data_IF_399514709183
#
_entry.id   IF_399514709183
#
_cell.length_a   1.000
_cell.length_b   1.000
_cell.length_c   1.000
_cell.angle_alpha   90.00
_cell.angle_beta   90.00
_cell.angle_gamma   90.00
#
_symmetry.space_group_name_H-M   'P 1'
#
loop_
_entity.id
_entity.type
_entity.pdbx_description
1 polymer ?
#
# COMPACT_ATOMS: atom_id res chain seq x y z
N UNK A 1 25.30 -2.00 -13.58
CA UNK A 1 24.21 -1.04 -13.76
C UNK A 1 22.95 -1.72 -13.76
N UNK A 2 22.41 -1.30 -12.18
CA UNK A 2 20.81 -1.90 -11.59
C UNK A 2 19.80 -1.99 -13.00
N UNK A 3 19.64 -0.80 -13.26
CA UNK A 3 18.71 -0.88 -14.97
C UNK A 3 19.82 -0.34 -15.91
N UNK A 4 19.40 -1.16 -17.23
CA UNK A 4 20.13 -0.85 -18.49
C UNK A 4 19.35 0.59 -18.82
N UNK A 5 20.25 1.40 -19.76
CA UNK A 5 20.04 2.42 -20.66
C UNK A 5 18.64 2.79 -21.01
N UNK A 6 18.58 1.39 -21.80
CA UNK A 6 17.33 0.98 -22.51
C UNK A 6 15.72 1.52 -21.98
N UNK A 7 16.29 0.48 -20.97
CA UNK A 7 14.98 0.26 -19.77
C UNK A 7 14.45 1.26 -18.83
N UNK A 8 15.78 2.60 -18.91
CA UNK A 8 15.44 3.31 -17.44
C UNK A 8 13.81 4.51 -17.93
N UNK A 9 13.51 4.55 -18.52
CA UNK A 9 12.06 5.44 -18.68
C UNK A 9 11.39 4.14 -18.32
N UNK A 10 11.16 3.23 -18.89
CA UNK A 10 10.05 2.21 -18.64
C UNK A 10 10.19 1.54 -17.26
N UNK A 11 11.24 1.53 -16.43
CA UNK A 11 11.22 1.38 -15.16
C UNK A 11 11.26 2.71 -14.15
N UNK A 12 11.36 3.86 -14.60
CA UNK A 12 11.34 4.87 -13.68
C UNK A 12 9.36 5.43 -13.95
N UNK A 13 9.08 4.63 -14.96
CA UNK A 13 7.18 4.58 -14.86
C UNK A 13 6.38 3.49 -14.02
N UNK A 14 7.44 2.26 -14.19
CA UNK A 14 6.54 1.22 -13.17
C UNK A 14 7.05 1.56 -11.83
N UNK A 15 7.97 1.78 -11.40
CA UNK A 15 8.47 2.17 -9.97
C UNK A 15 7.93 2.81 -9.71
N UNK A 16 7.04 4.22 -10.90
CA UNK A 16 5.95 5.40 -9.65
C UNK A 16 4.68 4.54 -10.01
N UNK A 17 4.78 3.57 -10.60
CA UNK A 17 3.46 3.00 -9.35
C UNK A 17 3.35 2.31 -8.18
N UNK A 18 4.33 2.17 -8.29
CA UNK A 18 4.64 1.74 -6.47
C UNK A 18 4.65 2.70 -5.42
N UNK A 19 5.00 4.26 -6.11
CA UNK A 19 4.49 5.47 -4.99
C UNK A 19 3.34 5.73 -5.24
N UNK A 20 2.99 5.70 -6.29
CA UNK A 20 1.13 5.66 -6.24
C UNK A 20 0.19 4.45 -5.14
N UNK A 21 0.76 3.62 -5.12
CA UNK A 21 0.00 2.36 -4.49
C UNK A 21 0.47 2.55 -3.05
N UNK A 22 1.50 3.03 -2.83
CA UNK A 22 1.77 3.47 -1.10
C UNK A 22 0.97 4.37 -0.26
N UNK A 23 1.06 5.63 -1.50
CA UNK A 23 0.10 6.68 -1.51
C UNK A 23 -1.85 6.20 -0.69
N UNK A 24 -1.98 5.62 -1.98
CA UNK A 24 -2.96 4.95 -2.03
C UNK A 24 -3.29 3.95 -0.69
N UNK A 25 -2.25 3.14 0.25
CA UNK A 25 -2.99 2.76 0.93
C UNK A 25 -2.58 3.70 2.09
N UNK A 26 -1.68 4.40 2.84
CA UNK A 26 -1.31 5.45 3.68
C UNK A 26 -2.12 6.36 4.20
N UNK A 27 -2.78 6.80 2.80
CA UNK A 27 -3.87 7.83 3.20
C UNK A 27 -5.33 7.02 3.66
N UNK A 28 -5.21 6.01 3.47
CA UNK A 28 -6.89 5.09 4.34
C UNK A 28 -6.62 5.37 5.79
N UNK A 29 -5.44 5.40 6.46
CA UNK A 29 -5.57 6.00 7.47
C UNK A 29 -5.73 7.28 8.23
N UNK A 30 -5.49 8.01 7.52
CA UNK A 30 -6.33 9.29 7.66
C UNK A 30 -7.63 9.56 7.15
N UNK A 31 -7.89 8.63 6.15
CA UNK A 31 -9.49 9.09 6.07
C UNK A 31 -9.97 8.30 6.96
N UNK A 32 -10.13 7.52 8.04
CA UNK A 32 -10.59 6.22 8.82
C UNK A 32 -11.34 7.55 10.04
N UNK A 33 -9.94 8.24 10.81
CA UNK A 33 -10.31 9.56 11.53
C UNK A 33 -10.60 10.39 10.89
N UNK A 34 -11.24 11.00 9.82
CA UNK A 34 -11.78 12.31 9.11
C UNK A 34 -13.06 11.56 8.65
N UNK A 35 -13.33 10.83 8.59
CA UNK A 35 -15.05 10.22 8.14
C UNK A 35 -15.69 10.15 9.93
N UNK A 36 -15.05 9.36 10.56
CA UNK A 36 -15.35 9.33 11.89
C UNK A 36 -15.97 10.71 12.36
N UNK A 37 -14.98 11.85 12.18
CA UNK A 37 -15.35 13.48 12.71
C UNK A 37 -16.04 13.75 12.08
N UNK A 38 -16.20 13.51 10.21
CA UNK A 38 -17.07 14.46 9.24
C UNK A 38 -18.64 13.83 9.68
N UNK A 39 -18.51 12.75 9.51
CA UNK A 39 -19.97 12.18 9.31
C UNK A 39 -20.33 11.21 10.66
N UNK A 40 -19.69 11.68 11.88
CA UNK A 40 -20.07 11.33 13.09
C UNK A 40 -20.05 9.62 13.23
N UNK A 41 -19.88 8.98 12.36
CA UNK A 41 -19.80 7.39 12.71
C UNK A 41 -18.73 6.74 13.48
N UNK A 42 -18.97 5.25 14.13
CA UNK A 42 -18.42 4.71 14.49
C UNK A 42 -16.92 4.20 14.46
N UNK A 43 -16.37 4.02 15.42
CA UNK A 43 -14.81 3.42 14.99
C UNK A 43 -14.70 2.18 14.07
N UNK A 44 -16.03 1.18 14.56
CA UNK A 44 -16.64 0.53 13.87
C UNK A 44 -16.41 0.25 12.45
N UNK A 45 -17.96 1.08 12.35
CA UNK A 45 -18.14 2.05 10.93
C UNK A 45 -17.10 2.17 10.28
N UNK A 46 -15.84 3.28 10.54
CA UNK A 46 -15.03 3.70 10.00
C UNK A 46 -14.25 2.54 9.67
N UNK A 47 -14.01 1.44 9.89
CA UNK A 47 -13.10 -0.08 9.71
C UNK A 47 -13.33 -0.44 8.16
N UNK A 48 -14.77 -0.09 7.69
CA UNK A 48 -15.20 -0.40 6.60
C UNK A 48 -14.59 0.10 5.48
N UNK A 49 -13.39 1.19 5.72
CA UNK A 49 -12.93 2.52 4.86
C UNK A 49 -11.31 1.26 4.10
N UNK A 50 -11.01 -0.15 5.62
CA UNK A 50 -10.15 -1.14 5.42
C UNK A 50 -10.58 -1.83 4.63
N UNK A 51 -11.62 -2.05 4.82
CA UNK A 51 -12.31 -3.45 4.56
C UNK A 51 -12.91 -3.82 3.25
N UNK A 52 -13.55 -2.77 2.78
CA UNK A 52 -13.67 -2.18 0.88
C UNK A 52 -12.13 -2.38 0.20
N UNK A 53 -11.43 -1.40 0.21
CA UNK A 53 -10.11 -1.58 -0.37
C UNK A 53 -9.99 -3.08 -0.16
N UNK A 54 -9.69 -3.91 1.05
CA UNK A 54 -9.13 -5.46 0.90
C UNK A 54 -9.93 -5.77 0.07
N UNK A 55 -11.56 -5.91 0.40
CA UNK A 55 -12.57 -6.71 -0.20
C UNK A 55 -11.92 -6.36 -2.28
N UNK A 56 -11.92 -5.36 -2.15
CA UNK A 56 -11.58 -4.83 -3.60
C UNK A 56 -10.36 -6.03 -4.26
N UNK A 57 -8.96 -5.80 -3.38
CA UNK A 57 -8.01 -6.65 -3.56
C UNK A 57 -8.27 -8.35 -3.23
N UNK A 58 -9.53 -8.81 -2.91
CA UNK A 58 -10.47 -9.99 -2.36
C UNK A 58 -10.90 -10.24 -3.98
N UNK A 59 -11.38 -9.87 -4.71
CA UNK A 59 -12.69 -10.47 -5.79
C UNK A 59 -11.94 -9.59 -6.82
N UNK A 60 -10.76 -8.64 -6.60
CA UNK A 60 -10.11 -8.44 -7.96
C UNK A 60 -8.95 -9.57 -8.34
N UNK A 61 -8.27 -10.40 -7.39
CA UNK A 61 -7.42 -10.82 -7.27
C UNK A 61 -7.21 -12.15 -8.60
N UNK A 62 -8.27 -12.42 -8.40
CA UNK A 62 -8.84 -13.82 -10.18
C UNK A 62 -8.93 -13.33 -11.41
N UNK A 63 -9.60 -12.20 -10.90
CA UNK A 63 -9.77 -10.98 -12.94
C UNK A 63 -8.56 -10.49 -13.15
N UNK A 64 -7.59 -10.21 -12.02
CA UNK A 64 -6.25 -9.43 -12.09
C UNK A 64 -5.28 -10.50 -12.99
N UNK A 65 -5.56 -11.53 -12.51
CA UNK A 65 -4.62 -12.82 -13.03
C UNK A 65 -4.99 -13.30 -14.55
N UNK A 66 -6.52 -12.94 -14.75
CA UNK A 66 -6.74 -13.37 -15.57
C UNK A 66 -6.74 -12.69 -16.92
N UNK A 67 -6.35 -11.31 -16.45
CA UNK A 67 -6.43 -10.16 -17.79
C UNK A 67 -5.14 -10.20 -18.16
N UNK A 68 -4.17 -10.28 -17.22
CA UNK A 68 -2.54 -10.34 -17.18
C UNK A 68 -2.26 -11.61 -18.17
N UNK A 69 -2.52 -12.53 -17.54
CA UNK A 69 -2.34 -14.02 -18.83
C UNK A 69 -3.19 -13.95 -20.39
N UNK A 70 -4.13 -12.87 -20.37
CA UNK A 70 -5.22 -13.05 -21.71
C UNK A 70 -4.44 -11.69 -22.26
N UNK A 71 -3.81 -10.64 -21.91
CA UNK A 71 -3.56 -9.74 -22.19
C UNK A 71 -2.34 -9.11 -22.28
N UNK A 72 -1.34 -9.84 -21.20
CA UNK A 72 -0.22 -9.09 -21.03
C UNK A 72 -0.45 -8.45 -19.64
N UNK A 73 0.99 -8.43 -19.27
CA UNK A 73 1.12 -7.25 -17.87
C UNK A 73 0.80 -5.81 -18.13
N UNK A 74 0.99 -5.37 -19.63
CA UNK A 74 0.90 -4.07 -19.75
C UNK A 74 -0.87 -3.76 -19.72
N UNK A 75 -1.74 -4.84 -20.29
CA UNK A 75 -2.89 -4.60 -20.02
C UNK A 75 -3.57 -4.30 -18.98
N UNK A 76 -2.71 -5.33 -17.75
CA UNK A 76 -3.00 -5.75 -16.25
C UNK A 76 -2.78 -4.18 -15.65
N UNK A 77 -1.58 -3.83 -16.09
CA UNK A 77 -1.35 -2.07 -15.50
C UNK A 77 -1.94 -1.53 -16.09
N UNK A 78 -2.11 -0.95 -17.04
CA UNK A 78 -3.49 -0.16 -17.71
C UNK A 78 -4.97 -0.09 -16.94
N UNK A 79 -5.54 -1.41 -16.91
CA UNK A 79 -6.48 -1.54 -16.16
C UNK A 79 -6.98 -1.10 -15.27
N UNK A 80 -5.04 -1.64 -14.27
CA UNK A 80 -5.39 -0.98 -12.98
C UNK A 80 -5.30 0.75 -12.57
N UNK A 81 -4.70 1.53 -13.30
CA UNK A 81 -4.05 2.63 -13.58
C UNK A 81 -6.11 3.00 -13.90
N UNK A 82 -6.53 2.76 -14.51
CA UNK A 82 -8.10 3.51 -15.18
C UNK A 82 -8.67 3.11 -13.62
N UNK A 83 -9.05 1.85 -13.29
CA UNK A 83 -9.50 1.79 -11.95
C UNK A 83 -8.96 2.24 -11.20
N UNK A 84 -8.10 2.72 -10.62
CA UNK A 84 -7.56 3.83 -9.45
C UNK A 84 -8.38 4.84 -9.74
N UNK A 85 -7.82 5.44 -11.24
CA UNK A 85 -8.05 6.74 -11.59
C UNK A 85 -9.65 7.01 -11.75
N UNK A 86 -10.32 6.52 -11.66
CA UNK A 86 -11.69 6.56 -12.01
C UNK A 86 -11.99 6.18 -10.12
N UNK A 87 -12.30 5.75 -9.70
CA UNK A 87 -12.43 5.53 -8.30
C UNK A 87 -11.79 6.89 -7.50
N UNK A 88 -10.58 7.48 -7.84
CA UNK A 88 -10.19 8.36 -7.21
C UNK A 88 -10.80 9.53 -6.99
N UNK A 89 -11.23 9.99 -8.77
CA UNK A 89 -12.02 10.76 -9.14
C UNK A 89 -13.38 11.08 -8.91
N UNK A 90 -14.08 9.65 -8.32
CA UNK A 90 -15.02 9.97 -7.66
C UNK A 90 -15.59 10.37 -6.64
N UNK A 91 -14.36 10.51 -5.85
CA UNK A 91 -14.23 11.56 -4.18
C UNK A 91 -14.91 12.41 -4.58
N UNK A 92 -14.64 13.16 -5.66
CA UNK A 92 -14.87 14.79 -5.87
C UNK A 92 -16.62 14.75 -5.82
N UNK A 93 -17.39 13.89 -6.33
CA UNK A 93 -18.73 14.02 -6.41
C UNK A 93 -19.29 13.50 -4.83
N UNK A 94 -18.75 12.50 -4.28
CA UNK A 94 -18.36 11.63 -3.13
C UNK A 94 -18.48 12.48 -2.26
N UNK A 95 -17.58 13.94 -2.14
CA UNK A 95 -17.46 15.01 -0.90
C UNK A 95 -18.97 16.27 -0.72
N UNK A 96 -19.41 15.98 -2.36
CA UNK A 96 -20.73 16.95 -2.52
C UNK A 96 -22.21 15.86 -1.79
N UNK A 97 -21.50 15.07 -1.84
CA UNK A 97 -22.79 13.99 -1.43
C UNK A 97 -22.96 13.19 0.29
N UNK A 98 -22.11 13.51 0.70
CA UNK A 98 -21.67 13.83 1.83
C UNK A 98 -22.22 12.12 2.18
N UNK A 99 -21.95 11.03 1.56
CA UNK A 99 -22.30 9.99 1.62
C UNK A 99 -21.29 8.67 1.66
N UNK A 100 -21.27 7.84 3.04
CA UNK A 100 -20.30 7.29 3.37
C UNK A 100 -20.00 5.87 2.43
N UNK A 101 -21.21 5.24 2.02
CA UNK A 101 -21.47 4.43 1.08
C UNK A 101 -20.97 4.31 0.16
N UNK A 102 -20.83 6.10 -0.75
CA UNK A 102 -20.44 6.31 -2.01
C UNK A 102 -18.62 6.67 -1.95
N UNK A 103 -18.69 6.72 -0.66
CA UNK A 103 -16.87 6.34 -0.68
C UNK A 103 -16.31 5.37 -0.48
N UNK A 104 -17.10 4.10 0.17
CA UNK A 104 -16.84 2.99 0.09
C UNK A 104 -16.59 3.02 -1.16
N UNK A 105 -17.84 2.85 -1.90
CA UNK A 105 -17.98 2.28 -3.53
C UNK A 105 -16.36 2.54 -4.45
N UNK A 106 -16.46 4.03 -3.97
CA UNK A 106 -14.85 4.71 -4.45
C UNK A 106 -14.02 3.83 -4.35
N UNK A 107 -13.50 3.57 -2.92
CA UNK A 107 -12.35 2.70 -1.79
C UNK A 107 -12.06 1.13 -2.52
N UNK A 108 -13.61 0.48 -2.66
CA UNK A 108 -13.95 -0.49 -3.35
C UNK A 108 -13.34 -0.43 -5.10
N UNK A 109 -13.08 0.20 -5.71
CA UNK A 109 -12.97 0.29 -7.30
C UNK A 109 -11.32 0.30 -7.03
N UNK A 110 -10.81 1.33 -6.30
CA UNK A 110 -9.36 2.17 -5.83
C UNK A 110 -8.51 0.43 -5.35
N UNK A 111 -9.50 -0.21 -4.67
CA UNK A 111 -8.63 -1.65 -4.29
C UNK A 111 -8.59 -3.13 -5.37
N UNK A 112 -9.32 -2.63 -5.99
CA UNK A 112 -9.70 -3.23 -7.40
C UNK A 112 -8.19 -2.74 -8.47
N UNK A 113 -8.46 -1.47 -8.64
CA UNK A 113 -7.20 -0.91 -9.45
C UNK A 113 -5.85 -1.54 -9.46
N UNK A 114 -5.96 -1.40 -7.72
CA UNK A 114 -4.10 -1.73 -6.89
C UNK A 114 -3.81 -2.52 -6.97
N UNK A 115 -4.76 -3.76 -6.98
CA UNK A 115 -4.73 -5.33 -6.82
C UNK A 115 -4.00 -5.85 -8.71
N UNK A 116 -4.74 -5.04 -9.69
CA UNK A 116 -4.37 -5.35 -10.96
C UNK A 116 -2.71 -4.99 -10.92
N UNK A 117 -2.65 -3.36 -10.15
CA UNK A 117 -1.29 -2.75 -10.63
C UNK A 117 -0.30 -3.60 -9.54
N UNK A 118 -0.19 -4.15 -8.65
CA UNK A 118 0.47 -4.58 -7.37
C UNK A 118 0.80 -6.16 -8.42
N UNK A 119 -0.20 -6.90 -9.41
CA UNK A 119 -0.12 -7.97 -9.96
C UNK A 119 0.46 -8.25 -11.32
N UNK A 120 0.74 -7.15 -11.48
CA UNK A 120 1.87 -6.82 -12.96
C UNK A 120 2.65 -6.12 -12.56
N UNK A 121 2.78 -4.81 -11.63
CA UNK A 121 3.88 -4.28 -11.52
C UNK A 121 5.27 -5.16 -11.09
N UNK A 122 5.27 -5.78 -10.05
CA UNK A 122 5.84 -7.09 -9.03
C UNK A 122 7.05 -7.42 -10.44
N UNK A 123 6.07 -8.65 -11.30
CA UNK A 123 6.86 -9.50 -11.96
C UNK A 123 7.64 -8.24 -12.94
N UNK A 124 6.76 -7.35 -13.22
CA UNK A 124 7.21 -6.30 -14.37
C UNK A 124 8.75 -5.58 -14.91
N UNK A 125 8.95 -5.56 -13.30
CA UNK A 125 10.00 -4.57 -12.38
C UNK A 125 11.53 -5.64 -12.68
N UNK A 126 11.14 -6.76 -12.55
CA UNK A 126 12.26 -7.82 -11.96
C UNK A 126 12.47 -8.26 -13.73
N UNK A 127 11.79 -7.91 -15.12
CA UNK A 127 12.36 -8.28 -16.49
C UNK A 127 13.02 -7.09 -17.30
N UNK A 128 12.85 -5.62 -16.14
CA UNK A 128 13.54 -5.03 -17.13
C UNK A 128 14.90 -4.64 -16.60
N UNK A 129 15.72 -5.44 -17.39
CA UNK A 129 16.78 -5.24 -17.09
C UNK A 129 17.64 -6.95 -16.90
N UNK A 130 18.80 -7.36 -16.57
CA UNK A 130 19.45 -8.25 -16.09
C UNK A 130 19.11 -9.18 -14.99
N UNK A 131 18.64 -10.34 -15.15
CA UNK A 131 18.15 -11.53 -13.87
C UNK A 131 18.93 -10.87 -13.36
N UNK A 132 20.48 -10.92 -13.30
CA UNK A 132 21.55 -10.91 -11.90
C UNK A 132 21.17 -9.69 -10.38
N UNK A 133 20.26 -8.42 -11.36
CA UNK A 133 19.91 -7.43 -10.98
C UNK A 133 18.67 -7.47 -10.63
N UNK A 134 17.47 -8.23 -10.91
CA UNK A 134 16.32 -8.21 -10.55
C UNK A 134 15.66 -7.95 -9.25
N UNK A 135 16.11 -8.36 -8.19
CA UNK A 135 15.73 -8.20 -7.08
C UNK A 135 16.43 -6.25 -6.21
N UNK A 136 17.78 -6.38 -6.65
CA UNK A 136 17.55 -4.68 -6.86
C UNK A 136 16.43 -3.82 -7.15
N UNK A 137 16.54 -4.03 -8.44
CA UNK A 137 15.08 -2.99 -8.89
C UNK A 137 14.08 -3.44 -8.22
N UNK A 138 13.45 -4.69 -7.82
CA UNK A 138 12.58 -4.53 -7.14
C UNK A 138 12.52 -3.63 -6.21
N UNK A 139 13.50 -4.08 -5.13
CA UNK A 139 13.71 -3.15 -3.89
C UNK A 139 13.91 -1.70 -4.36
N UNK A 140 14.39 -0.96 -5.19
CA UNK A 140 14.63 0.13 -5.51
C UNK A 140 12.94 0.62 -5.82
N UNK A 141 12.36 -0.12 -6.09
CA UNK A 141 10.65 -0.02 -6.69
C UNK A 141 9.90 0.31 -5.00
N UNK A 142 10.35 -0.97 -4.51
CA UNK A 142 9.66 -1.16 -3.19
C UNK A 142 9.90 0.11 -2.60
N UNK A 143 11.11 1.09 -2.25
CA UNK A 143 11.43 2.05 -1.58
C UNK A 143 10.80 3.40 -2.04
N UNK A 144 10.16 3.14 -3.06
CA UNK A 144 9.45 4.57 -4.04
C UNK A 144 8.01 4.05 -3.73
N UNK A 145 7.59 2.93 -3.05
CA UNK A 145 6.36 3.06 -2.05
C UNK A 145 5.98 3.03 -0.61
N UNK A 146 7.78 2.55 -0.19
CA UNK A 146 7.71 3.97 1.19
C UNK A 146 7.72 4.80 1.30
N UNK A 147 8.10 5.65 0.32
CA UNK A 147 7.95 7.16 0.22
C UNK A 147 6.30 7.37 0.02
N UNK A 148 5.83 6.94 -0.72
CA UNK A 148 4.48 7.31 -0.83
C UNK A 148 3.80 6.63 0.57
N UNK A 149 4.00 5.88 1.55
CA UNK A 149 3.52 5.58 2.78
C UNK A 149 3.80 6.79 3.61
N UNK A 150 5.10 7.69 3.52
CA UNK A 150 4.97 8.76 3.88
C UNK A 150 4.34 9.81 3.46
N UNK A 151 4.18 10.13 2.41
CA UNK A 151 3.24 10.99 1.58
C UNK A 151 1.89 11.05 1.76
N UNK A 152 0.76 9.93 2.15
CA UNK A 152 -0.09 10.30 2.29
C UNK A 152 -0.29 10.92 3.50
N UNK A 153 -0.02 10.12 4.83
CA UNK A 153 -0.58 11.21 5.73
C UNK A 153 0.44 12.37 5.93
N UNK A 154 1.48 12.47 5.34
CA UNK A 154 1.37 13.99 5.55
C UNK A 154 0.43 14.72 4.42
N UNK A 155 0.07 14.47 3.53
CA UNK A 155 -0.69 15.20 2.65
C UNK A 155 -2.35 15.02 3.34
N UNK A 156 -2.89 13.98 4.03
CA UNK A 156 -3.75 13.88 4.56
C UNK A 156 -4.15 15.40 5.73
N UNK A 157 -2.59 14.90 6.67
CA UNK A 157 -2.13 15.89 7.69
C UNK A 157 -2.39 17.50 7.32
N UNK A 158 -1.93 17.50 6.01
CA UNK A 158 -1.73 19.23 5.21
C UNK A 158 -3.06 19.60 4.40
N UNK A 159 -3.71 18.29 4.33
CA UNK A 159 -4.90 19.05 3.35
C UNK A 159 -6.34 18.56 3.98
N UNK A 160 -6.48 17.35 4.21
CA UNK A 160 -8.01 16.85 4.94
C UNK A 160 -8.05 17.11 6.40
N UNK A 161 -6.70 17.76 7.23
CA UNK A 161 -7.31 18.04 8.58
C UNK A 161 -6.60 19.44 8.72
N UNK A 162 -6.35 19.62 7.76
CA UNK A 162 -5.82 21.51 7.63
C UNK A 162 -7.01 22.40 7.26
N UNK A 163 -6.68 23.78 6.89
CA UNK A 163 -7.94 24.73 6.64
C UNK A 163 -8.77 24.41 5.60
N UNK A 164 -8.35 23.34 4.71
CA UNK A 164 -9.42 23.18 3.77
C UNK A 164 -10.58 22.06 3.55
N UNK A 165 -9.97 21.04 5.00
CA UNK A 165 -10.76 19.71 5.23
C UNK A 165 -11.40 19.24 3.63
N UNK A 166 -10.54 19.51 2.42
CA UNK A 166 -11.01 18.58 1.56
C UNK A 166 -10.50 17.33 1.07
N UNK A 167 -11.51 16.24 1.35
CA UNK A 167 -10.79 14.45 0.97
C UNK A 167 -10.92 14.81 -0.87
N UNK A 168 -11.84 15.69 -1.61
CA UNK A 168 -11.40 15.09 -2.86
C UNK A 168 -10.26 16.30 -3.49
N UNK A 169 -9.60 17.24 -3.39
CA UNK A 169 -8.18 17.40 -3.02
C UNK A 169 -7.44 16.28 -3.88
N UNK A 170 -7.02 15.76 -2.63
CA UNK A 170 -5.50 14.74 -3.16
C UNK A 170 -5.89 13.90 -3.46
N UNK A 171 -7.66 13.01 -3.34
CA UNK A 171 -8.02 12.21 -4.35
C UNK A 171 -8.01 12.40 -6.37
N UNK A 172 -8.56 13.88 -6.01
CA UNK A 172 -8.48 14.56 -7.84
C UNK A 172 -6.75 14.56 -8.15
N UNK A 173 -5.96 15.19 -7.36
CA UNK A 173 -4.49 15.13 -8.10
C UNK A 173 -4.55 13.89 -8.21
N UNK A 174 -4.36 12.75 -7.72
CA UNK A 174 -3.65 11.72 -7.33
C UNK A 174 -4.65 10.79 -8.65
N UNK A 175 -5.81 10.91 -9.13
CA UNK A 175 -6.59 10.48 -9.81
C UNK A 175 -6.50 11.02 -10.86
N UNK A 176 -6.26 12.02 -11.51
CA UNK A 176 -5.54 12.85 -12.47
C UNK A 176 -4.20 12.30 -12.77
N UNK A 177 -3.40 12.18 -12.41
CA UNK A 177 -1.91 11.84 -12.37
C UNK A 177 -1.62 10.38 -12.64
N UNK A 178 -2.73 9.73 -12.29
CA UNK A 178 -2.47 7.64 -12.65
C UNK A 178 -3.38 7.52 -13.82
N UNK A 179 -4.00 8.70 -14.27
CA UNK A 179 -4.64 8.58 -15.86
C UNK A 179 -3.89 9.04 -16.52
N UNK A 180 -2.87 9.90 -16.21
CA UNK A 180 -1.90 10.34 -17.05
C UNK A 180 -1.11 9.59 -17.32
N UNK A 181 -0.32 8.40 -16.48
CA UNK A 181 0.46 7.83 -16.34
C UNK A 181 -0.65 6.67 -16.97
N UNK A 182 -1.34 6.30 -17.35
CA UNK A 182 -1.94 5.13 -17.72
C UNK A 182 -2.16 5.29 -19.65
N UNK A 183 -2.11 6.49 -19.97
CA UNK A 183 -1.95 7.35 -21.57
C UNK A 183 -0.65 7.40 -21.27
N UNK A 184 0.29 7.60 -21.42
CA UNK A 184 1.90 7.75 -20.92
C UNK A 184 1.95 6.07 -21.40
N UNK A 185 1.60 4.89 -20.25
CA UNK A 185 1.59 3.85 -20.67
C UNK A 185 1.54 2.92 -21.63
N UNK A 186 0.16 3.49 -22.17
CA UNK A 186 -1.15 2.94 -23.22
C UNK A 186 0.26 3.11 -24.49
N UNK A 187 0.96 4.38 -24.82
CA UNK A 187 1.67 4.52 -25.86
C UNK A 187 2.80 4.22 -25.77
N UNK A 188 3.75 3.41 -24.90
CA UNK A 188 4.67 3.02 -24.95
C UNK A 188 5.03 1.76 -25.24
N UNK A 189 5.90 1.33 -26.01
CA UNK A 189 6.44 -0.01 -26.34
C UNK A 189 7.21 -0.48 -25.39
N UNK A 190 6.84 -1.85 -24.47
CA UNK A 190 7.09 -2.36 -23.00
C UNK A 190 7.28 -3.85 -23.82
N UNK A 191 8.36 -4.33 -23.09
CA UNK A 191 9.04 -5.73 -23.18
C UNK A 191 7.70 -6.61 -23.43
N UNK A 192 7.33 -7.35 -23.33
CA UNK A 192 6.67 -8.50 -23.45
C UNK A 192 7.15 -9.44 -22.47
N UNK A 193 6.43 -10.37 -21.24
CA UNK A 193 7.23 -11.23 -20.62
C UNK A 193 6.36 -12.39 -20.95
N UNK A 194 6.94 -13.09 -21.62
CA UNK A 194 6.59 -14.80 -22.27
C UNK A 194 6.90 -15.65 -20.70
N UNK A 195 5.77 -15.60 -20.49
CA UNK A 195 5.84 -16.67 -19.13
C UNK A 195 5.47 -18.31 -19.82
N UNK A 196 6.22 -19.37 -19.64
CA UNK A 196 5.85 -20.19 -20.04
C UNK A 196 5.53 -21.11 -19.23
N UNK A 197 3.98 -21.26 -19.31
CA UNK A 197 2.98 -21.87 -19.45
C UNK A 197 2.67 -23.61 -18.84
N UNK A 198 3.92 -24.31 -19.16
CA UNK A 198 4.07 -25.33 -18.73
C UNK A 198 4.28 -25.91 -17.49
N UNK A 199 4.71 -25.26 -16.86
CA UNK A 199 5.30 -25.99 -15.58
C UNK A 199 4.55 -25.22 -13.94
N UNK A 200 3.30 -24.84 -14.54
CA UNK A 200 2.49 -24.26 -12.66
C UNK A 200 1.70 -25.24 -12.23
N UNK A 201 0.80 -26.09 -13.16
CA UNK A 201 -0.13 -26.79 -13.06
C UNK A 201 0.22 -27.88 -11.44
N UNK A 202 1.45 -28.20 -11.77
CA UNK A 202 1.91 -29.44 -10.97
C UNK A 202 2.73 -29.15 -9.58
N UNK A 203 2.80 -27.52 -9.36
CA UNK A 203 3.23 -27.35 -8.38
C UNK A 203 2.35 -26.08 -7.00
N UNK A 204 1.12 -26.26 -7.59
CA UNK A 204 0.26 -25.65 -6.67
C UNK A 204 -0.56 -26.94 -5.79
N UNK A 205 -0.84 -27.67 -5.82
CA UNK A 205 -1.38 -29.20 -5.30
C UNK A 205 -0.17 -29.87 -4.12
N UNK A 206 0.90 -30.02 -4.47
CA UNK A 206 1.74 -29.83 -3.64
C UNK A 206 2.56 -28.78 -2.81
N UNK A 207 2.50 -27.12 -2.79
CA UNK A 207 2.33 -26.16 -2.38
C UNK A 207 1.51 -26.01 -0.61
N UNK A 208 0.18 -26.47 -0.98
CA UNK A 208 -1.06 -26.66 -0.50
C UNK A 208 -0.69 -27.39 0.10
N UNK A 209 -0.06 -28.84 0.17
CA UNK A 209 -0.05 -29.95 1.42
C UNK A 209 1.92 -29.53 1.81
N UNK A 210 2.11 -28.86 1.80
CA UNK A 210 3.40 -28.50 2.67
C UNK A 210 3.18 -27.76 3.90
N UNK A 211 3.28 -27.88 5.12
CA UNK A 211 2.93 -27.46 6.52
C UNK A 211 3.53 -26.36 6.67
N UNK A 212 4.90 -26.26 6.27
CA UNK A 212 5.42 -24.67 6.77
C UNK A 212 4.85 -23.75 5.28
N UNK A 213 4.51 -24.23 4.20
CA UNK A 213 3.47 -22.91 3.55
C UNK A 213 2.24 -22.96 3.89
N UNK A 214 2.19 -23.61 4.45
CA UNK A 214 0.26 -22.82 5.26
C UNK A 214 0.77 -21.98 6.68
N UNK A 215 1.58 -22.73 7.77
CA UNK A 215 2.19 -21.65 8.51
C UNK A 215 2.43 -20.36 7.77
N UNK A 216 3.38 -20.43 7.27
CA UNK A 216 4.08 -18.78 6.34
C UNK A 216 2.32 -18.17 5.86
N UNK A 217 1.75 -18.50 5.45
CA UNK A 217 0.50 -17.90 4.85
C UNK A 217 -0.18 -17.75 6.27
N UNK A 218 -0.45 -18.37 7.33
CA UNK A 218 -1.20 -17.72 8.52
C UNK A 218 -0.43 -16.26 9.60
N UNK A 219 0.99 -17.07 9.24
CA UNK A 219 1.84 -15.82 9.85
C UNK A 219 1.96 -14.57 9.15
N UNK A 220 1.42 -14.77 7.41
CA UNK A 220 1.50 -13.32 6.79
C UNK A 220 0.51 -12.43 6.92
N UNK A 221 -0.88 -13.59 7.06
CA UNK A 221 -2.47 -12.92 7.55
C UNK A 221 -2.40 -12.36 9.22
N UNK A 222 -1.41 -13.20 10.11
CA UNK A 222 -1.61 -12.52 10.97
C UNK A 222 -0.73 -10.83 11.19
N UNK A 223 0.34 -10.96 10.53
CA UNK A 223 1.00 -9.74 10.48
C UNK A 223 0.27 -8.71 9.85
N UNK A 224 0.03 -8.88 8.52
CA UNK A 224 -1.27 -8.05 7.84
C UNK A 224 -2.43 -7.49 8.53
N UNK A 225 -3.05 -8.17 9.37
CA UNK A 225 -3.90 -7.72 10.28
C UNK A 225 -3.80 -6.74 10.90
N UNK A 226 -1.90 -7.48 12.16
CA UNK A 226 -1.53 -5.95 12.69
C UNK A 226 -1.23 -5.16 12.44
N UNK A 227 -0.72 -5.14 11.79
CA UNK A 227 0.18 -3.78 10.56
C UNK A 227 -1.02 -3.14 10.25
N UNK A 228 -2.11 -3.48 10.04
CA UNK A 228 -3.32 -2.64 9.41
C UNK A 228 -3.89 -2.27 10.45
N UNK A 229 -4.21 -3.00 11.59
CA UNK A 229 -4.97 -2.63 12.75
C UNK A 229 -4.71 -1.49 13.54
N UNK A 230 -2.33 -1.42 13.38
CA UNK A 230 -2.10 -0.31 14.48
C UNK A 230 -2.61 1.02 12.82
N UNK A 231 -1.93 0.76 12.37
CA UNK A 231 -1.72 1.60 10.89
C UNK A 231 -3.40 2.83 11.40
N UNK A 232 -4.99 2.07 10.88
CA UNK A 232 -5.83 2.41 10.58
C UNK A 232 -6.11 2.97 11.98
N UNK A 233 -5.71 2.58 13.38
CA UNK A 233 -6.09 3.30 14.87
C UNK A 233 -5.02 4.37 15.47
N UNK A 234 -4.15 4.70 14.58
CA UNK A 234 -3.00 5.51 15.29
C UNK A 234 -3.41 6.71 15.22
N UNK A 235 -3.95 7.39 14.40
CA UNK A 235 -4.39 8.66 15.17
C UNK A 235 -5.55 8.94 16.30
N UNK A 236 -6.16 7.69 15.74
CA UNK A 236 -7.58 7.76 17.22
C UNK A 236 -6.70 7.52 18.62
N UNK A 237 -5.71 6.41 18.46
CA UNK A 237 -4.60 6.07 20.00
C UNK A 237 -3.87 7.65 20.23
N UNK A 238 -3.31 8.11 19.23
CA UNK A 238 -2.31 9.43 19.95
C UNK A 238 -3.38 10.49 20.23
N UNK A 239 -4.89 10.62 19.72
CA UNK A 239 -5.33 11.80 19.80
C UNK A 239 -6.19 11.48 21.90
N UNK A 240 -6.70 10.23 21.59
CA UNK A 240 -6.99 10.12 22.77
C UNK A 240 -6.27 9.79 24.30
N UNK A 241 -4.83 9.28 23.87
CA UNK A 241 -3.66 9.36 24.46
C UNK A 241 -3.41 10.58 25.23
N UNK A 242 -3.26 11.49 24.58
CA UNK A 242 -3.10 13.08 24.61
C UNK A 242 -4.00 13.86 24.15
N UNK A 243 -4.76 14.47 24.89
CA UNK A 243 -5.85 15.60 24.27
C UNK A 243 -5.30 17.46 23.73
N UNK A 244 -4.19 17.30 24.19
CA UNK A 244 -2.86 18.49 23.44
C UNK A 244 -2.50 18.06 21.71
N UNK A 245 -2.63 16.82 21.35
CA UNK A 245 -2.47 16.32 20.31
C UNK A 245 -3.41 16.71 19.01
N UNK A 246 -3.46 17.58 18.25
CA UNK A 246 -4.54 17.43 17.12
C UNK A 246 -4.31 16.18 16.15
N UNK A 247 -5.51 15.98 15.47
CA UNK A 247 -5.94 15.36 14.58
C UNK A 247 -4.14 15.16 13.22
N UNK A 248 -4.23 16.57 13.25
CA UNK A 248 -2.90 17.12 11.90
C UNK A 248 -1.71 16.29 12.33
N UNK A 249 -1.38 16.81 13.58
CA UNK A 249 -0.17 16.51 14.09
C UNK A 249 0.15 15.06 14.65
N UNK A 250 -0.85 14.59 15.02
CA UNK A 250 -1.30 12.69 14.76
C UNK A 250 -0.75 12.36 13.85
N UNK A 251 -1.08 12.81 12.47
CA UNK A 251 -1.28 12.52 10.83
C UNK A 251 0.38 12.19 10.76
N UNK A 252 0.77 13.75 11.20
CA UNK A 252 2.43 14.31 10.98
C UNK A 252 3.37 13.38 11.70
N UNK A 253 2.83 12.81 13.01
CA UNK A 253 3.33 11.68 13.33
C UNK A 253 3.56 10.26 12.99
N UNK A 254 2.34 9.79 12.16
CA UNK A 254 2.24 8.28 11.43
C UNK A 254 3.02 8.78 10.15
N UNK A 255 3.13 9.98 9.81
CA UNK A 255 4.04 10.07 8.35
C UNK A 255 5.31 9.68 8.69
N UNK A 256 6.17 10.90 9.44
CA UNK A 256 7.42 10.58 9.86
C UNK A 256 8.13 9.68 11.03
N UNK A 257 7.24 9.52 12.06
CA UNK A 257 7.64 8.67 13.22
C UNK A 257 7.22 7.18 12.14
N UNK A 258 6.26 6.82 12.59
CA UNK A 258 5.86 5.17 11.64
C UNK A 258 6.26 4.99 10.73
N UNK A 259 5.89 5.77 9.38
CA UNK A 259 6.25 5.47 8.40
C UNK A 259 7.34 5.71 8.06
N UNK A 260 8.35 6.51 8.39
CA UNK A 260 9.49 7.00 8.48
C UNK A 260 10.47 6.71 8.40
N UNK A 261 10.06 5.49 10.16
CA UNK A 261 11.07 4.47 10.64
C UNK A 261 10.79 3.44 10.16
N UNK A 262 9.72 2.87 9.74
CA UNK A 262 9.37 1.87 8.38
C UNK A 262 10.45 1.84 7.38
N UNK A 263 10.57 2.86 6.87
CA UNK A 263 11.33 3.06 5.51
C UNK A 263 12.71 2.64 5.57
N UNK A 264 13.66 3.57 7.10
CA UNK A 264 14.63 3.22 7.64
C UNK A 264 14.96 1.68 7.95
N UNK A 265 13.96 1.32 8.78
CA UNK A 265 13.68 -0.19 9.21
C UNK A 265 13.97 -1.15 8.13
N UNK A 266 13.26 -1.15 6.92
CA UNK A 266 13.80 -1.03 5.69
C UNK A 266 14.78 -1.20 5.26
N UNK A 267 15.43 0.00 5.15
CA UNK A 267 16.93 -0.16 4.45
C UNK A 267 17.81 -0.75 5.12
N UNK A 268 17.65 -0.42 6.72
CA UNK A 268 18.69 -2.10 7.70
C UNK A 268 18.06 -2.95 7.44
N UNK A 269 16.78 -3.17 7.55
CA UNK A 269 16.71 -4.77 7.46
C UNK A 269 17.52 -5.10 5.90
N UNK A 270 17.20 -4.53 4.82
CA UNK A 270 18.27 -5.23 3.83
C UNK A 270 19.46 -5.17 3.75
N UNK A 271 20.39 -3.92 4.54
CA UNK A 271 21.74 -4.42 5.06
C UNK A 271 21.95 -5.41 6.03
N UNK A 272 21.27 -5.65 6.96
CA UNK A 272 21.54 -6.39 8.13
C UNK A 272 21.11 -7.94 7.52
N UNK A 273 20.67 -8.13 6.35
CA UNK A 273 20.72 -9.40 5.99
C UNK A 273 22.06 -9.63 5.44
N UNK A 274 22.77 -8.82 5.29
CA UNK A 274 24.09 -9.28 4.35
C UNK A 274 24.86 -9.92 5.89
N UNK A 275 24.60 -9.49 6.99
CA UNK A 275 25.02 -10.56 7.94
C UNK A 275 24.56 -10.99 8.68
N UNK A 276 23.46 -11.16 8.46
CA UNK A 276 22.43 -12.04 9.83
C UNK A 276 21.61 -12.82 8.51
N UNK A 277 20.95 -14.66 8.77
CA UNK A 277 19.85 -14.96 7.92
C UNK A 277 18.92 -14.84 8.36
N UNK A 278 17.82 -13.84 7.32
CA UNK A 278 16.56 -13.75 7.34
C UNK A 278 15.74 -14.19 8.33
N UNK A 279 15.47 -15.95 8.72
CA UNK A 279 14.63 -16.52 9.63
C UNK A 279 15.02 -15.43 11.06
N UNK A 280 16.62 -15.27 11.41
CA UNK A 280 16.55 -14.63 12.93
C UNK A 280 16.66 -13.22 12.91
N UNK A 281 16.46 -12.46 11.94
CA UNK A 281 15.97 -11.17 11.41
C UNK A 281 14.65 -10.83 11.53
N UNK A 282 13.91 -11.85 11.28
CA UNK A 282 12.21 -12.18 11.08
C UNK A 282 12.17 -12.17 12.57
N UNK A 283 13.01 -13.06 13.73
CA UNK A 283 12.47 -13.64 15.03
C UNK A 283 12.87 -12.05 15.54
N UNK A 284 13.57 -11.12 15.50
CA UNK A 284 14.22 -10.09 16.49
C UNK A 284 13.29 -9.22 16.13
N UNK A 285 12.45 -8.84 14.89
CA UNK A 285 11.94 -8.19 14.47
C UNK A 285 10.34 -8.44 15.38
N UNK A 286 10.28 -9.62 15.46
CA UNK A 286 8.59 -9.98 15.81
C UNK A 286 8.71 -9.76 17.21
N UNK A 287 9.84 -10.44 17.85
CA UNK A 287 9.99 -9.85 19.69
C UNK A 287 10.09 -8.64 19.94
N UNK A 288 10.45 -7.58 18.99
CA UNK A 288 10.48 -6.18 19.44
C UNK A 288 9.06 -5.91 18.63
N UNK A 289 8.38 -6.16 17.52
CA UNK A 289 6.84 -5.85 17.89
C UNK A 289 6.48 -6.28 18.81
N UNK A 290 6.37 -7.50 19.26
CA UNK A 290 5.34 -7.42 20.72
C UNK A 290 6.24 -6.49 22.15
N UNK A 291 7.40 -6.76 22.08
CA UNK A 291 7.47 -5.31 22.83
C UNK A 291 7.37 -4.16 23.08
N UNK A 292 6.85 -3.67 21.49
CA UNK A 292 6.62 -2.18 21.71
C UNK A 292 5.02 -2.64 21.84
N UNK A 293 4.25 -3.27 21.60
CA UNK A 293 2.71 -3.89 21.26
C UNK A 293 2.42 -3.47 23.01
N UNK A 294 3.41 -4.26 24.00
CA UNK A 294 3.30 -4.33 25.48
C UNK A 294 3.70 -2.87 25.96
N UNK A 295 4.50 -2.07 25.53
CA UNK A 295 4.44 -0.35 25.81
C UNK A 295 2.95 0.04 25.65
N UNK A 296 2.65 -0.09 24.20
CA UNK A 296 1.08 0.58 23.65
C UNK A 296 -0.07 0.46 24.71
N UNK A 297 0.17 -0.96 25.03
CA UNK A 297 -0.64 -1.29 25.87
C UNK A 297 -0.78 -0.88 27.44
N UNK A 298 0.57 -0.24 27.99
CA UNK A 298 0.24 -0.07 29.08
C UNK A 298 0.22 1.51 28.95
N UNK A 299 0.31 2.12 28.17
CA UNK A 299 -0.20 3.54 27.37
C UNK A 299 0.57 4.31 27.78
N UNK A 300 -0.15 5.99 27.78
CA UNK A 300 0.35 7.10 28.17
C UNK A 300 1.90 7.74 27.41
N UNK A 301 3.08 8.04 27.90
CA UNK A 301 3.58 8.47 27.14
C UNK A 301 4.71 7.10 26.49
N UNK A 302 4.94 5.84 27.29
CA UNK A 302 5.48 5.12 26.75
C UNK A 302 4.64 4.38 26.18
N UNK A 303 3.41 4.18 25.34
CA UNK A 303 2.57 3.39 24.81
C UNK A 303 2.99 4.78 23.72
N UNK A 304 2.89 5.90 23.18
CA UNK A 304 2.61 6.76 22.37
C UNK A 304 4.67 6.70 21.55
N UNK A 305 5.64 6.48 22.51
CA UNK A 305 6.78 6.09 21.39
C UNK A 305 6.51 4.67 21.40
N UNK A 306 6.33 3.74 21.83
CA UNK A 306 6.05 2.24 21.48
C UNK A 306 5.50 2.33 20.20
N UNK A 307 4.25 3.02 19.60
CA UNK A 307 3.32 2.74 18.71
C UNK A 307 4.45 3.71 17.22
N UNK A 308 5.21 4.64 17.73
CA UNK A 308 5.79 5.38 16.83
C UNK A 308 7.01 4.60 16.11
#
# INVERSE_FOLDING_TARGET
>A
SIVTRKYLIPFALVASLFFCWGFAHSILDVLIKHFQNLLEISKTRSALVQAMVYGGYFIMAIPAGVIIRKWGYKAGVITGLILYGIGALLFVPGERMMSFEFFLLCLFIIGCGLTCLETAANPYVTVLGEPETAASRLNLAQSLNGLGWIVGPLVGGLIIFGDTGSVALPYAVIGIAVLVIAIIFSRMQLPEIVENTTSQKAGIDKLTQSVPYLFGLVALFAYVAAQTGVNSFFINYVTEASTTITNQQAALMLSFGGMGLFLVGRLLGTWLMNYLPAPHLLLICALGAILCMIGVIWGGTIGLIALT
#
